data_IF_314004270741
#
_entry.id   IF_314004270741
#
_cell.length_a   1.000
_cell.length_b   1.000
_cell.length_c   1.000
_cell.angle_alpha   90.00
_cell.angle_beta   90.00
_cell.angle_gamma   90.00
#
_symmetry.space_group_name_H-M   'P 1'
#
loop_
_entity.id
_entity.type
_entity.pdbx_description
1 polymer ?
#
# COMPACT_ATOMS: atom_id res chain seq x y z
N UNK A 1 -10.36 -5.30 4.50
CA UNK A 1 -11.80 -4.13 4.25
C UNK A 1 -11.55 -3.53 5.57
N UNK A 2 -12.46 -2.21 4.72
CA UNK A 2 -12.37 -1.23 6.18
C UNK A 2 -13.66 -1.19 6.76
N UNK A 3 -13.87 -0.51 7.50
CA UNK A 3 -15.16 -0.93 8.26
C UNK A 3 -15.98 0.26 8.03
N UNK A 4 -17.66 -0.15 8.30
CA UNK A 4 -18.83 0.77 7.48
C UNK A 4 -18.36 2.19 8.16
N UNK A 5 -18.60 3.19 7.32
CA UNK A 5 -19.21 4.39 7.86
C UNK A 5 -20.06 4.86 8.37
N UNK A 6 -20.02 5.39 8.92
CA UNK A 6 -21.70 6.21 9.79
C UNK A 6 -22.47 6.43 8.87
N UNK A 7 -22.58 6.85 7.78
CA UNK A 7 -23.55 6.56 6.70
C UNK A 7 -23.56 5.60 5.89
N UNK A 8 -23.39 4.48 6.00
CA UNK A 8 -23.28 2.95 5.46
C UNK A 8 -24.45 2.30 6.49
N UNK A 9 -23.71 2.55 7.99
CA UNK A 9 -24.58 2.34 9.01
C UNK A 9 -26.00 2.62 9.66
N UNK A 10 -25.96 3.83 9.17
CA UNK A 10 -27.45 4.94 9.20
C UNK A 10 -28.69 4.24 7.98
N UNK A 11 -28.08 3.42 7.25
CA UNK A 11 -28.91 2.51 6.23
C UNK A 11 -28.93 1.38 6.52
N UNK A 12 -28.69 0.64 7.34
CA UNK A 12 -28.96 -0.64 7.73
C UNK A 12 -29.87 -0.53 9.16
N UNK A 13 -31.07 -1.84 8.97
CA UNK A 13 -31.62 -1.29 9.86
C UNK A 13 -31.43 -2.25 11.28
N UNK A 14 -30.92 -2.20 12.05
CA UNK A 14 -30.22 -2.37 13.33
C UNK A 14 -28.85 -2.35 14.00
N UNK A 15 -28.59 -3.24 15.27
CA UNK A 15 -27.23 -2.75 15.67
C UNK A 15 -26.05 -3.84 14.46
N UNK A 16 -25.10 -3.31 14.01
CA UNK A 16 -24.10 -3.83 13.58
C UNK A 16 -23.28 -3.96 14.73
N UNK A 17 -22.30 -5.42 13.78
CA UNK A 17 -21.58 -5.59 14.78
C UNK A 17 -20.09 -5.67 13.68
N UNK A 18 -18.90 -5.11 14.32
CA UNK A 18 -17.66 -5.23 12.88
C UNK A 18 -16.60 -6.75 14.02
N UNK A 19 -17.00 -7.41 13.80
CA UNK A 19 -16.02 -8.69 13.84
C UNK A 19 -14.75 -9.41 13.30
N UNK A 20 -13.67 -8.74 14.10
CA UNK A 20 -12.39 -9.24 13.41
C UNK A 20 -12.11 -10.85 13.22
N UNK A 21 -12.11 -11.24 11.63
CA UNK A 21 -12.01 -12.42 11.22
C UNK A 21 -10.45 -13.22 11.29
N UNK A 22 -9.66 -12.41 10.67
CA UNK A 22 -7.96 -12.48 10.35
C UNK A 22 -7.79 -11.16 9.70
N UNK A 23 -6.54 -11.34 10.49
CA UNK A 23 -5.41 -10.42 10.09
C UNK A 23 -4.70 -10.48 8.61
N UNK A 24 -4.63 -9.64 8.00
CA UNK A 24 -3.63 -9.80 6.50
C UNK A 24 -2.37 -8.59 6.75
N UNK A 25 -1.64 -8.59 5.40
CA UNK A 25 -0.81 -7.10 5.74
C UNK A 25 -0.72 -7.22 4.07
N UNK A 26 -0.93 -5.24 3.84
CA UNK A 26 -0.77 -4.80 2.60
C UNK A 26 0.32 -4.34 2.67
N UNK A 27 1.26 -5.17 1.25
CA UNK A 27 2.39 -5.06 1.01
C UNK A 27 3.11 -4.07 -0.55
N UNK A 28 4.11 -3.16 -0.42
CA UNK A 28 4.40 -2.88 -1.76
C UNK A 28 5.26 -4.20 -2.53
N UNK A 29 4.52 -4.26 -3.63
CA UNK A 29 5.32 -5.62 -4.44
C UNK A 29 5.78 -4.93 -5.57
N UNK A 30 7.14 -5.34 -6.20
CA UNK A 30 7.71 -4.96 -7.38
C UNK A 30 8.42 -5.95 -7.93
N UNK A 31 8.89 -5.76 -9.14
CA UNK A 31 9.41 -6.39 -10.39
C UNK A 31 10.71 -5.84 -10.68
N UNK A 32 11.24 -6.25 -10.30
CA UNK A 32 13.37 -5.79 -10.01
C UNK A 32 14.07 -6.60 -10.11
N UNK A 33 14.69 -6.93 -11.52
CA UNK A 33 15.56 -8.12 -11.34
C UNK A 33 17.01 -7.84 -10.48
N UNK A 34 17.19 -8.45 -10.05
CA UNK A 34 18.60 -8.63 -8.85
C UNK A 34 18.18 -8.09 -7.84
N UNK A 35 17.23 -7.53 -7.26
CA UNK A 35 17.33 -6.71 -6.03
C UNK A 35 16.09 -7.22 -5.26
N UNK A 36 16.78 -8.15 -4.44
CA UNK A 36 15.58 -9.17 -3.49
C UNK A 36 15.41 -8.51 -2.59
N UNK A 37 15.80 -7.62 -1.73
CA UNK A 37 15.71 -7.04 -0.80
C UNK A 37 15.31 -5.13 -0.91
N UNK A 38 14.72 -4.58 -1.56
CA UNK A 38 13.90 -3.76 -1.39
C UNK A 38 13.48 -2.43 -0.28
N UNK A 39 14.07 -1.55 0.09
CA UNK A 39 14.07 -0.49 1.29
C UNK A 39 13.22 0.11 0.38
N UNK A 40 11.74 0.19 1.37
CA UNK A 40 11.43 1.87 0.89
C UNK A 40 10.67 2.56 1.82
N UNK A 41 10.51 3.75 2.19
CA UNK A 41 10.02 4.64 3.33
C UNK A 41 8.69 4.74 2.65
N UNK A 42 7.66 5.35 3.66
CA UNK A 42 5.92 5.50 3.69
C UNK A 42 6.27 6.96 2.80
N UNK A 43 6.70 8.19 2.95
CA UNK A 43 6.95 9.69 1.83
C UNK A 43 7.49 9.07 0.73
N UNK A 44 8.81 8.23 0.77
CA UNK A 44 8.53 7.98 -0.70
C UNK A 44 8.05 6.80 -1.32
N UNK A 45 7.38 6.02 -0.59
CA UNK A 45 5.96 5.48 -1.36
C UNK A 45 4.91 6.19 -2.09
N UNK A 46 4.55 7.73 -0.95
CA UNK A 46 3.90 8.64 -1.71
C UNK A 46 4.03 9.06 -2.65
N UNK A 47 5.48 9.75 -2.96
CA UNK A 47 5.82 10.68 -3.61
C UNK A 47 6.20 9.81 -5.09
N UNK A 48 6.00 8.43 -4.72
CA UNK A 48 6.03 7.49 -6.23
C UNK A 48 4.97 7.54 -6.95
N UNK A 49 3.67 7.70 -5.82
CA UNK A 49 2.22 7.21 -6.62
C UNK A 49 1.42 8.85 -6.67
N UNK A 50 2.63 9.79 -5.98
CA UNK A 50 2.15 10.74 -6.44
C UNK A 50 2.38 11.40 -8.30
N UNK A 51 3.37 10.60 -8.57
CA UNK A 51 4.09 11.11 -9.88
C UNK A 51 5.39 12.36 -9.75
N UNK A 52 5.89 11.90 -8.39
CA UNK A 52 6.99 12.75 -7.97
C UNK A 52 8.17 12.02 -8.24
N UNK A 53 8.64 10.73 -7.63
CA UNK A 53 9.55 9.79 -8.22
C UNK A 53 9.24 9.24 -9.09
N UNK A 54 10.04 8.94 -10.35
CA UNK A 54 9.41 8.62 -11.10
C UNK A 54 10.33 7.63 -12.26
N UNK A 55 12.11 7.18 -11.24
CA UNK A 55 12.54 6.71 -11.52
C UNK A 55 13.66 5.83 -10.42
N UNK A 56 13.64 4.47 -10.25
CA UNK A 56 14.28 3.39 -9.39
C UNK A 56 15.48 3.84 -8.69
N UNK A 57 16.35 4.88 -9.47
CA UNK A 57 17.71 5.52 -9.67
C UNK A 57 17.64 6.91 -8.59
N UNK A 58 15.97 7.27 -8.51
CA UNK A 58 16.15 8.64 -7.50
C UNK A 58 16.85 8.55 -6.07
N UNK A 59 17.70 9.66 -6.51
CA UNK A 59 18.44 9.84 -5.01
C UNK A 59 17.76 9.33 -3.45
N UNK A 60 16.63 9.73 -3.37
CA UNK A 60 15.94 9.13 -1.98
C UNK A 60 15.63 8.01 -1.67
N UNK A 61 15.43 7.19 -3.32
CA UNK A 61 15.34 6.07 -3.02
C UNK A 61 16.71 4.81 -2.93
N UNK A 62 18.30 5.33 -3.58
CA UNK A 62 19.54 4.96 -3.77
C UNK A 62 20.05 5.22 -2.47
N UNK A 63 19.73 6.05 -1.21
CA UNK A 63 19.85 6.41 -0.10
C UNK A 63 19.67 5.73 0.66
N UNK A 64 18.65 4.75 0.60
CA UNK A 64 17.68 3.70 1.35
C UNK A 64 18.43 2.67 1.11
N UNK A 65 19.28 2.39 -0.09
CA UNK A 65 19.17 1.03 -0.71
C UNK A 65 21.05 0.94 -0.69
N UNK A 66 21.43 1.42 -0.21
CA UNK A 66 23.25 1.41 -0.08
C UNK A 66 23.56 0.27 -0.59
N UNK A 67 24.44 -0.22 -1.44
CA UNK A 67 25.26 -1.08 -1.75
C UNK A 67 24.56 -2.18 -2.60
N UNK A 68 23.10 -1.48 -3.21
CA UNK A 68 22.22 -2.31 -4.11
C UNK A 68 22.40 -1.16 -5.30
N UNK A 69 22.73 -2.35 -6.45
CA UNK A 69 22.41 -1.80 -7.78
C UNK A 69 21.10 -1.95 -8.30
N UNK A 70 20.19 -0.42 -8.09
CA UNK A 70 18.74 -0.07 -8.25
C UNK A 70 19.18 0.33 -10.47
N UNK A 71 18.30 -0.35 -11.14
CA UNK A 71 18.09 0.26 -12.33
C UNK A 71 17.86 1.15 -12.77
N UNK A 72 18.77 1.46 -13.69
CA UNK A 72 18.08 3.09 -14.53
C UNK A 72 17.25 3.01 -15.26
N UNK A 73 15.96 2.46 -15.02
CA UNK A 73 14.59 2.78 -15.15
C UNK A 73 13.28 3.51 -14.67
N UNK A 74 12.72 3.55 -15.53
CA UNK A 74 11.23 3.95 -14.86
C UNK A 74 10.22 3.31 -13.68
N UNK A 75 9.70 3.78 -13.17
CA UNK A 75 9.11 3.20 -11.97
C UNK A 75 7.29 2.91 -13.14
N UNK A 76 7.27 1.26 -12.99
CA UNK A 76 5.87 1.61 -13.68
C UNK A 76 4.83 1.35 -12.52
N UNK A 77 4.03 2.54 -11.89
CA UNK A 77 3.01 2.38 -11.04
C UNK A 77 1.77 1.41 -11.26
N UNK A 78 1.12 0.25 -10.51
CA UNK A 78 0.16 -0.20 -10.38
C UNK A 78 0.09 -0.55 -9.58
N UNK A 79 -1.80 0.23 -9.69
CA UNK A 79 -2.69 -0.04 -8.45
C UNK A 79 -4.26 -0.77 -9.16
N UNK A 80 -5.14 -0.56 -7.97
CA UNK A 80 -6.05 -1.62 -7.60
C UNK A 80 -7.18 -0.50 -9.08
N UNK A 81 -7.98 -1.05 -9.75
CA UNK A 81 -9.02 -0.19 -10.43
C UNK A 81 -10.40 -0.57 -9.89
N UNK A 82 -10.54 -1.06 -9.38
CA UNK A 82 -12.06 -1.42 -8.06
C UNK A 82 -11.88 -1.05 -6.91
N UNK A 83 -13.06 -1.01 -6.49
CA UNK A 83 -13.35 -0.70 -5.24
C UNK A 83 -12.45 -2.21 -4.40
N UNK A 84 -11.97 -1.15 -3.29
CA UNK A 84 -10.91 -2.53 -2.51
C UNK A 84 -10.74 -1.77 -1.24
N UNK A 85 -10.81 -3.14 -0.04
CA UNK A 85 -10.31 -2.66 0.99
C UNK A 85 -8.74 -2.93 1.17
N UNK A 86 -7.92 -3.46 0.66
CA UNK A 86 -6.32 -3.37 0.12
C UNK A 86 -5.87 -1.67 -0.50
N UNK A 87 -6.99 -1.32 -1.01
CA UNK A 87 -6.66 0.44 -1.87
C UNK A 87 -7.44 1.19 0.01
N UNK A 88 -8.05 0.96 0.73
CA UNK A 88 -8.68 1.36 1.77
C UNK A 88 -7.47 1.61 2.48
N UNK A 89 -6.98 0.82 2.90
CA UNK A 89 -5.42 -0.09 4.09
C UNK A 89 -4.24 0.73 3.46
N UNK A 90 -4.04 0.53 1.92
CA UNK A 90 -2.80 1.54 1.59
C UNK A 90 -2.78 3.07 1.18
N UNK A 91 -4.24 3.29 0.83
CA UNK A 91 -4.09 5.13 0.74
C UNK A 91 -4.92 5.77 2.17
N UNK A 92 -4.49 5.40 3.10
CA UNK A 92 -4.53 5.46 4.41
C UNK A 92 -3.21 5.64 4.99
N UNK A 93 -2.83 4.72 4.97
CA UNK A 93 -1.10 4.56 5.06
C UNK A 93 -0.53 5.88 4.23
N UNK A 94 -0.75 6.24 3.23
CA UNK A 94 -0.24 6.99 2.53
C UNK A 94 -0.26 8.34 2.92
N UNK A 95 -1.71 8.45 3.36
CA UNK A 95 -2.69 9.85 3.91
C UNK A 95 -2.10 10.29 5.30
N UNK A 96 -1.48 9.33 6.45
CA UNK A 96 -0.66 9.29 7.40
C UNK A 96 1.11 9.78 7.23
N UNK A 97 1.64 9.16 6.11
CA UNK A 97 2.95 9.66 6.10
C UNK A 97 3.54 10.80 5.03
N UNK A 98 2.47 11.36 4.08
CA UNK A 98 2.34 12.56 3.11
C UNK A 98 0.98 13.24 3.60
N UNK A 99 1.02 14.58 4.20
CA UNK A 99 -0.03 15.61 3.86
C UNK A 99 -0.35 15.80 2.53
N UNK A 100 0.68 15.94 1.74
CA UNK A 100 -0.03 16.25 0.31
C UNK A 100 -0.81 14.99 -0.28
N UNK A 101 -0.23 13.59 0.01
CA UNK A 101 -1.50 12.69 -0.43
C UNK A 101 -2.63 13.14 -0.05
N UNK A 102 -2.51 12.80 1.49
CA UNK A 102 -3.94 13.11 2.19
C UNK A 102 -4.97 14.57 1.58
N UNK A 103 -4.51 15.59 1.51
CA UNK A 103 -5.25 16.58 0.31
C UNK A 103 -5.26 16.54 -1.03
N UNK A 104 -4.63 16.03 -1.46
CA UNK A 104 -4.91 15.95 -3.29
C UNK A 104 -5.43 14.41 -3.56
N UNK A 105 -5.00 13.08 -2.64
CA UNK A 105 -5.70 11.90 -3.32
C UNK A 105 -7.01 11.26 -2.30
N UNK A 106 -6.38 11.62 -1.10
CA UNK A 106 -7.15 11.46 0.14
C UNK A 106 -7.51 9.98 0.73
N UNK A 107 -8.72 9.33 1.49
CA UNK A 107 -9.01 8.06 1.71
C UNK A 107 -10.14 7.33 1.28
N UNK A 108 -10.13 6.36 0.34
CA UNK A 108 -11.77 5.87 -0.26
C UNK A 108 -10.78 4.34 -0.29
N UNK A 109 -11.93 3.84 -0.71
CA UNK A 109 -11.63 2.13 -1.33
C UNK A 109 -11.68 2.32 -2.47
N UNK A 110 -11.71 3.40 -3.28
CA UNK A 110 -11.58 3.83 -5.10
C UNK A 110 -10.85 5.17 -4.64
N UNK A 111 -10.20 5.43 -5.35
CA UNK A 111 -9.23 7.14 -5.30
C UNK A 111 -9.25 7.62 -7.36
N UNK A 112 -8.68 8.64 -7.07
CA UNK A 112 -8.09 9.06 -8.70
C UNK A 112 -6.84 9.42 -8.38
N UNK A 113 -6.18 8.03 -8.60
CA UNK A 113 -4.79 7.71 -9.04
C UNK A 113 -4.16 8.57 -9.73
N UNK A 114 -3.19 9.34 -9.89
CA UNK A 114 -2.34 10.38 -10.09
C UNK A 114 -1.66 9.83 -11.49
N UNK A 115 -1.26 8.55 -10.94
CA UNK A 115 -0.25 7.80 -12.23
C UNK A 115 -0.47 6.36 -11.83
N UNK A 116 -0.66 5.58 -13.04
CA UNK A 116 -0.53 3.95 -13.14
C UNK A 116 -1.20 3.57 -14.07
N UNK A 117 -0.91 1.87 -13.78
CA UNK A 117 -2.08 1.03 -14.34
C UNK A 117 -2.89 0.32 -13.34
N UNK A 118 -4.21 -0.09 -13.68
CA UNK A 118 -4.97 -0.06 -12.67
C UNK A 118 -5.23 -1.74 -13.43
N UNK A 119 -4.98 -3.01 -12.58
CA UNK A 119 -5.54 -3.81 -12.03
C UNK A 119 -6.94 -4.27 -11.23
N UNK A 120 -7.72 -5.36 -11.74
CA UNK A 120 -8.93 -5.67 -11.10
C UNK A 120 -8.51 -6.60 -10.29
N UNK A 121 -8.78 -6.40 -8.69
CA UNK A 121 -8.31 -7.42 -7.73
C UNK A 121 -6.71 -7.18 -7.12
N UNK A 122 -6.44 -8.05 -6.05
CA UNK A 122 -5.27 -8.44 -5.58
C UNK A 122 -4.70 -8.94 -6.82
N UNK A 123 -5.31 -9.90 -7.65
CA UNK A 123 -4.87 -11.00 -8.59
C UNK A 123 -4.51 -9.94 -9.73
N UNK A 124 -5.05 -9.15 -10.64
CA UNK A 124 -5.16 -8.58 -11.06
C UNK A 124 -3.93 -7.32 -11.20
N UNK A 125 -3.61 -7.24 -9.85
CA UNK A 125 -2.48 -6.21 -9.68
C UNK A 125 -1.09 -6.96 -9.62
N UNK A 126 -1.69 -8.28 -8.85
CA UNK A 126 -0.15 -8.99 -8.75
C UNK A 126 0.29 -9.67 -10.46
N UNK A 127 -0.43 -9.93 -10.70
CA UNK A 127 -0.03 -10.24 -12.53
C UNK A 127 0.12 -9.08 -13.40
N UNK A 128 0.33 -7.56 -13.47
CA UNK A 128 0.77 -7.03 -13.73
C UNK A 128 2.05 -6.50 -13.16
N UNK A 129 2.07 -6.69 -11.76
CA UNK A 129 3.45 -6.49 -11.07
C UNK A 129 4.48 -7.17 -11.75
N UNK A 130 3.88 -9.32 -11.51
CA UNK A 130 4.51 -10.21 -12.28
C UNK A 130 4.75 -9.71 -13.52
N UNK A 131 4.05 -9.50 -14.42
CA UNK A 131 4.14 -8.93 -15.91
C UNK A 131 5.31 -8.21 -16.29
N UNK A 132 5.09 -6.89 -15.42
CA UNK A 132 5.61 -5.75 -16.11
C UNK A 132 7.25 -5.16 -15.33
N UNK A 133 8.46 -5.49 -16.30
CA UNK A 133 9.68 -4.95 -15.72
C UNK A 133 9.42 -3.69 -14.94
N UNK A 134 10.12 -3.50 -13.69
CA UNK A 134 10.36 -2.06 -12.95
C UNK A 134 8.89 -1.72 -12.54
N UNK A 135 7.65 -3.11 -12.49
CA UNK A 135 6.86 -2.54 -11.83
C UNK A 135 6.82 -2.36 -10.23
N UNK A 136 6.15 -1.39 -9.54
CA UNK A 136 5.57 -1.05 -8.32
C UNK A 136 4.22 -0.52 -8.14
N UNK A 137 3.72 -2.57 -7.55
CA UNK A 137 2.17 -2.13 -7.19
C UNK A 137 1.84 -2.36 -5.24
N UNK A 138 1.01 -2.67 -5.29
CA UNK A 138 0.32 -3.15 -3.46
C UNK A 138 -0.64 -4.13 -3.77
N UNK A 139 -0.06 -5.35 -3.04
CA UNK A 139 -1.39 -6.32 -2.73
C UNK A 139 -1.33 -6.43 -1.34
N UNK A 140 -2.22 -7.26 -1.02
CA UNK A 140 -1.98 -8.43 0.17
C UNK A 140 -0.55 -9.52 0.47
N UNK A 141 -0.06 -9.39 1.12
CA UNK A 141 0.97 -10.20 1.63
C UNK A 141 1.05 -11.85 0.32
N UNK A 142 -0.31 -12.44 1.29
CA UNK A 142 -0.65 -13.52 0.29
C UNK A 142 -0.65 -13.64 -1.18
N UNK A 143 -1.23 -12.82 -1.59
CA UNK A 143 -1.15 -12.91 -2.97
C UNK A 143 0.64 -12.53 -3.63
N UNK A 144 1.52 -11.68 -2.96
CA UNK A 144 2.53 -11.60 -3.50
C UNK A 144 3.67 -12.98 -3.23
N UNK A 145 3.23 -13.85 -2.09
CA UNK A 145 3.81 -15.34 -1.60
C UNK A 145 3.06 -16.34 -2.62
N UNK A 146 2.36 -16.13 -2.78
CA UNK A 146 1.50 -17.03 -3.92
C UNK A 146 2.28 -17.43 -5.25
N UNK A 147 2.14 -15.83 -5.93
CA UNK A 147 3.08 -15.68 -7.35
C UNK A 147 4.35 -15.43 -7.22
N UNK A 148 5.00 -15.81 -6.13
CA UNK A 148 6.55 -15.17 -6.04
C UNK A 148 6.91 -14.30 -6.22
N UNK A 149 6.66 -13.08 -6.11
CA UNK A 149 6.90 -11.53 -6.56
C UNK A 149 7.28 -11.25 -5.22
N UNK A 150 8.77 -10.54 -5.63
CA UNK A 150 9.19 -9.57 -4.56
C UNK A 150 8.28 -8.62 -3.71
N UNK A 151 8.79 -8.68 -2.33
CA UNK A 151 7.93 -6.91 -1.74
C UNK A 151 8.65 -6.85 -1.04
N UNK A 152 8.41 -5.25 -0.56
CA UNK A 152 8.92 -4.39 -0.02
C UNK A 152 9.30 -4.49 1.67
N UNK A 153 9.47 -4.29 2.34
CA UNK A 153 9.45 -4.45 3.90
C UNK A 153 9.25 -3.04 4.10
N UNK A 154 8.89 -2.44 4.27
CA UNK A 154 8.32 -1.24 5.35
C UNK A 154 9.14 -0.95 5.86
N UNK A 155 9.93 -0.44 5.70
CA UNK A 155 10.94 0.06 6.24
C UNK A 155 10.20 0.35 7.26
N UNK A 156 9.87 0.18 7.94
CA UNK A 156 9.64 0.33 8.84
C UNK A 156 11.00 0.92 9.69
N UNK A 157 10.72 1.85 10.39
CA UNK A 157 11.69 2.59 11.21
C UNK A 157 11.92 1.81 12.40
N UNK A 158 12.93 1.31 12.73
CA UNK A 158 13.10 0.06 13.40
C UNK A 158 12.40 0.55 15.04
N UNK A 159 12.29 2.42 14.81
CA UNK A 159 11.99 2.65 15.95
C UNK A 159 10.52 2.31 16.84
N UNK A 160 9.74 2.06 15.21
CA UNK A 160 8.25 1.79 15.97
C UNK A 160 7.66 0.15 15.37
N UNK A 161 7.31 -0.41 16.03
CA UNK A 161 7.07 -1.91 15.73
C UNK A 161 5.94 -1.42 14.85
N UNK A 162 5.58 -1.45 14.04
CA UNK A 162 5.08 -1.53 12.56
C UNK A 162 3.47 -0.78 12.63
N UNK A 163 3.50 0.68 12.55
CA UNK A 163 2.66 1.39 12.81
C UNK A 163 1.14 0.92 11.64
N UNK A 164 1.07 -0.31 11.00
CA UNK A 164 0.21 -0.57 10.32
C UNK A 164 -0.28 -1.75 11.41
N UNK A 165 0.32 -2.38 12.17
CA UNK A 165 -0.02 -3.54 12.90
C UNK A 165 -0.27 -2.89 14.13
N UNK A 166 0.11 -1.83 14.88
CA UNK A 166 -0.45 -0.91 16.24
C UNK A 166 -1.69 -0.30 15.65
N UNK A 167 -2.10 0.15 14.52
CA UNK A 167 -3.51 0.75 14.09
C UNK A 167 -4.62 -0.02 14.49
N UNK A 168 -4.38 -0.86 13.73
CA UNK A 168 -5.46 -2.29 13.72
C UNK A 168 -6.22 -2.41 15.42
N UNK A 169 -4.97 -2.50 15.93
CA UNK A 169 -4.82 -3.47 17.23
C UNK A 169 -5.46 -2.02 18.73
N UNK A 170 -5.11 -0.85 18.04
CA UNK A 170 -5.31 0.33 18.77
C UNK A 170 -6.80 0.92 18.54
N UNK A 171 -7.30 0.99 17.21
CA UNK A 171 -8.54 0.91 17.30
C UNK A 171 -9.57 0.05 17.71
N UNK A 172 -9.28 -1.12 18.16
CA UNK A 172 -9.96 -1.92 18.38
C UNK A 172 -9.87 -1.88 19.82
N UNK A 173 -8.96 -1.22 20.70
CA UNK A 173 -9.31 -0.30 22.10
C UNK A 173 -9.95 0.30 22.59
N UNK A 174 -10.22 1.89 21.78
CA UNK A 174 -10.76 2.41 22.04
C UNK A 174 -12.07 2.42 22.04
N UNK A 175 -12.43 1.65 21.35
CA UNK A 175 -13.96 1.18 21.28
C UNK A 175 -14.90 0.14 22.38
N UNK A 176 -13.95 -0.22 22.68
CA UNK A 176 -14.23 -1.23 24.21
C UNK A 176 -13.96 -0.23 25.49
N UNK A 177 -13.57 1.29 25.61
CA UNK A 177 -13.34 1.58 26.53
C UNK A 177 -14.34 2.72 27.13
N UNK A 178 -15.54 2.76 26.48
CA UNK A 178 -16.57 3.20 26.73
C UNK A 178 -18.14 2.39 27.11
#
# INVERSE_FOLDING_TARGET
DGPMTDQQQFKVDGKILHIPAVLGAVVPAYNLKGVPDLKLSGPILADVYLGKITRWTDPAIAKLNEGVKLPDAAITVVHRSDGSGTTYCFVDYLSKVSAEWKKKVGLATAVNWPVGLGGKGNEGVAGLVKQTPNALGYVEMIYAKQNDIAYAXXXXRRDRVSDLDLHLAADLREEHGR
#
